data_IF_169094736074
#
_entry.id   IF_169094736074
#
_cell.length_a   1.000
_cell.length_b   1.000
_cell.length_c   1.000
_cell.angle_alpha   90.00
_cell.angle_beta   90.00
_cell.angle_gamma   90.00
#
_symmetry.space_group_name_H-M   'P 1'
#
loop_
_entity.id
_entity.type
_entity.pdbx_description
1 polymer ?
#
# COMPACT_ATOMS: atom_id res chain seq x y z
N UNK A 1 -0.84 -11.56 -1.73
CA UNK A 1 -1.80 -10.82 -1.88
C UNK A 1 -0.82 -9.86 -0.36
N UNK A 2 -0.91 -8.18 -0.78
CA UNK A 2 -0.16 -7.86 0.41
C UNK A 2 -0.93 -7.67 1.61
N UNK A 3 -0.49 -8.18 2.44
CA UNK A 3 -1.92 -8.34 3.90
C UNK A 3 -1.72 -7.11 4.83
N UNK A 4 -0.08 -7.07 4.66
CA UNK A 4 0.33 -5.68 5.51
C UNK A 4 -0.76 -4.70 5.45
N UNK A 5 -1.07 -4.05 3.76
CA UNK A 5 -1.95 -3.33 3.05
C UNK A 5 -3.25 -3.05 3.62
N UNK A 6 -3.31 -4.05 3.94
CA UNK A 6 -5.42 -4.64 4.56
C UNK A 6 -5.33 -4.06 5.85
N UNK A 7 -4.00 -4.77 6.55
CA UNK A 7 -4.28 -4.60 8.08
C UNK A 7 -3.94 -3.02 8.38
N UNK A 8 -3.11 -2.24 7.76
CA UNK A 8 -2.93 -1.17 7.35
C UNK A 8 -4.24 -0.40 7.25
N UNK A 9 -5.06 -0.46 5.94
CA UNK A 9 -5.95 -0.01 5.79
C UNK A 9 -7.35 0.05 7.18
N UNK A 10 -7.19 -1.34 8.22
CA UNK A 10 -8.43 -1.79 9.13
C UNK A 10 -9.67 -1.31 8.53
N UNK A 11 -10.44 -0.73 9.12
CA UNK A 11 -11.80 -0.27 8.42
C UNK A 11 -12.04 0.45 7.41
N UNK A 12 -11.13 1.26 6.87
CA UNK A 12 -11.44 2.21 5.53
C UNK A 12 -11.30 1.62 4.80
N UNK A 13 -12.27 2.14 3.77
CA UNK A 13 -12.49 0.86 2.36
C UNK A 13 -11.15 1.89 1.15
N UNK A 14 -11.01 1.03 0.74
CA UNK A 14 -10.06 1.36 -0.56
C UNK A 14 -10.12 2.04 -1.41
N UNK A 15 -11.70 3.29 -1.57
CA UNK A 15 -11.86 4.19 -1.97
C UNK A 15 -11.64 5.09 -0.88
N UNK A 16 -11.63 5.13 0.25
CA UNK A 16 -11.27 6.32 1.32
C UNK A 16 -9.68 6.26 1.12
N UNK A 17 -8.56 5.43 1.28
CA UNK A 17 -7.28 5.23 1.11
C UNK A 17 -7.25 6.03 -0.35
N UNK A 18 -7.43 5.30 -1.32
CA UNK A 18 -7.50 5.60 -2.25
C UNK A 18 -7.58 7.39 -2.75
N UNK A 19 -8.49 7.92 -2.32
CA UNK A 19 -9.03 9.11 -2.05
C UNK A 19 -7.45 10.11 -1.41
N UNK A 20 -7.65 9.98 -0.26
CA UNK A 20 -6.15 10.01 0.84
C UNK A 20 -4.88 10.41 -0.15
N UNK A 21 -4.68 9.34 -0.69
CA UNK A 21 -3.51 9.08 -1.45
C UNK A 21 -3.34 9.82 -2.72
N UNK A 22 -4.69 10.41 -3.03
CA UNK A 22 -4.55 10.57 -4.58
C UNK A 22 -4.06 9.87 -5.68
N UNK A 23 -4.82 8.84 -5.58
CA UNK A 23 -4.22 7.84 -6.72
C UNK A 23 -5.92 6.78 -6.94
N UNK A 24 -5.91 5.97 -7.77
CA UNK A 24 -7.53 5.70 -8.44
C UNK A 24 -7.43 4.70 -7.60
N UNK A 25 -8.81 3.96 -7.05
CA UNK A 25 -9.32 2.90 -6.35
C UNK A 25 -8.58 1.85 -7.20
N UNK A 26 -8.82 1.64 -8.31
CA UNK A 26 -7.89 0.54 -9.08
C UNK A 26 -6.33 0.53 -8.83
N UNK A 27 -5.61 1.29 -8.62
CA UNK A 27 -4.61 1.58 -8.79
C UNK A 27 -4.00 0.96 -6.82
N UNK A 28 -5.20 1.20 -6.13
CA UNK A 28 -4.72 0.54 -4.68
C UNK A 28 -5.34 -0.98 -4.94
N UNK A 29 -6.33 -1.13 -5.10
CA UNK A 29 -6.21 -2.34 -5.69
C UNK A 29 -5.67 -3.52 -6.07
N UNK A 30 -4.81 -3.33 -7.04
CA UNK A 30 -3.72 -3.81 -7.73
C UNK A 30 -2.20 -3.56 -7.09
N UNK A 31 -1.95 -2.38 -6.21
CA UNK A 31 -0.91 -2.93 -5.06
C UNK A 31 -1.27 -3.69 -4.42
N UNK A 32 -2.49 -3.65 -3.68
CA UNK A 32 -2.81 -4.64 -2.77
C UNK A 32 -2.56 -6.29 -3.03
N UNK A 33 -3.13 -6.61 -4.12
CA UNK A 33 -3.22 -7.53 -5.19
C UNK A 33 -2.14 -8.43 -5.23
N UNK A 34 -1.00 -7.78 -5.23
CA UNK A 34 0.33 -7.63 -6.05
C UNK A 34 0.47 -7.65 -7.53
N UNK A 35 -1.03 -7.07 -7.95
CA UNK A 35 -0.94 -7.35 -9.57
C UNK A 35 -0.09 -6.24 -10.28
N UNK A 36 0.14 -5.13 -9.54
CA UNK A 36 1.37 -4.23 -9.72
C UNK A 36 2.33 -3.58 -8.92
N UNK A 37 3.49 -3.18 -8.97
CA UNK A 37 4.19 -2.42 -8.14
C UNK A 37 4.24 -1.03 -8.34
N UNK A 38 4.14 -0.27 -7.73
CA UNK A 38 3.83 1.15 -7.22
C UNK A 38 5.03 1.77 -7.79
N UNK A 39 5.12 3.21 -8.44
CA UNK A 39 6.69 3.50 -8.23
C UNK A 39 7.28 4.45 -7.17
N UNK A 40 8.41 4.32 -6.76
CA UNK A 40 8.65 4.56 -5.55
C UNK A 40 8.59 6.46 -5.00
N UNK A 41 7.77 7.43 -5.81
CA UNK A 41 7.28 8.50 -5.18
C UNK A 41 5.67 7.46 -4.61
N UNK A 42 5.11 7.00 -5.37
CA UNK A 42 3.82 6.24 -4.67
C UNK A 42 3.66 5.35 -3.55
N UNK A 43 5.35 4.42 -3.43
CA UNK A 43 5.64 3.98 -2.37
C UNK A 43 5.69 4.38 -1.55
N UNK A 44 6.81 5.63 -1.27
CA UNK A 44 6.46 6.60 -0.63
C UNK A 44 5.45 7.36 -0.14
N UNK A 45 4.40 7.47 -0.30
CA UNK A 45 3.09 8.66 -0.22
C UNK A 45 2.45 7.10 0.36
N UNK A 46 2.34 5.85 0.06
CA UNK A 46 1.58 4.79 1.11
C UNK A 46 2.96 4.97 2.65
N UNK A 47 3.76 4.83 2.54
CA UNK A 47 4.96 4.61 3.74
C UNK A 47 4.57 5.74 4.66
N UNK A 48 4.89 7.18 4.11
CA UNK A 48 4.12 8.06 4.79
C UNK A 48 2.89 8.64 5.32
N UNK A 49 2.15 7.75 4.34
CA UNK A 49 0.82 8.07 5.04
C UNK A 49 0.55 6.97 6.26
N UNK A 50 1.11 5.82 5.96
CA UNK A 50 0.50 5.00 7.24
C UNK A 50 1.49 5.02 8.18
N UNK A 51 2.28 5.89 8.13
CA UNK A 51 3.77 5.80 9.44
C UNK A 51 4.62 4.96 9.25
N UNK A 52 4.76 4.34 8.24
CA UNK A 52 5.58 3.36 8.42
C UNK A 52 6.57 3.27 6.80
N UNK A 53 7.25 2.32 6.79
CA UNK A 53 8.65 2.13 5.49
C UNK A 53 8.09 1.86 4.59
N UNK A 54 8.77 1.91 3.24
CA UNK A 54 8.57 1.22 2.22
C UNK A 54 9.14 -0.23 2.17
N UNK A 55 10.54 -0.54 2.95
CA UNK A 55 10.34 -2.03 3.35
C UNK A 55 9.54 -2.72 3.89
N UNK A 56 9.14 -1.89 5.25
CA UNK A 56 8.27 -2.58 5.53
C UNK A 56 6.52 -3.30 5.29
N UNK A 57 6.38 -2.01 4.14
CA UNK A 57 5.26 -2.33 3.09
C UNK A 57 5.25 -2.89 2.05
N UNK A 58 6.11 -3.30 1.87
CA UNK A 58 6.46 -3.72 0.39
C UNK A 58 7.63 -4.92 0.25
N UNK A 59 8.82 -5.20 1.46
CA UNK A 59 9.55 -6.17 1.24
C UNK A 59 9.23 -6.77 2.82
N UNK A 60 8.74 -8.24 2.92
CA UNK A 60 8.36 -8.63 3.81
C UNK A 60 10.21 -9.00 3.54
N UNK A 61 10.83 -9.19 5.10
CA UNK A 61 11.95 -9.86 5.13
C UNK A 61 11.94 -11.07 5.66
N UNK A 62 12.04 -11.53 4.59
CA UNK A 62 12.30 -13.72 4.76
C UNK A 62 14.04 -13.41 4.52
N UNK A 63 14.39 -13.46 5.95
CA UNK A 63 15.65 -13.78 6.06
C UNK A 63 14.91 -15.69 5.93
N UNK A 64 15.96 -16.23 4.75
CA UNK A 64 15.96 -17.91 5.10
C UNK A 64 17.26 -18.16 4.90
#
# INVERSE_FOLDING_TARGET
MREKLIILRGEKTITEVAKDLNITRQMLSAIENNARTPSLALARKIAVYYSTTIEDVFFESKCN
#
